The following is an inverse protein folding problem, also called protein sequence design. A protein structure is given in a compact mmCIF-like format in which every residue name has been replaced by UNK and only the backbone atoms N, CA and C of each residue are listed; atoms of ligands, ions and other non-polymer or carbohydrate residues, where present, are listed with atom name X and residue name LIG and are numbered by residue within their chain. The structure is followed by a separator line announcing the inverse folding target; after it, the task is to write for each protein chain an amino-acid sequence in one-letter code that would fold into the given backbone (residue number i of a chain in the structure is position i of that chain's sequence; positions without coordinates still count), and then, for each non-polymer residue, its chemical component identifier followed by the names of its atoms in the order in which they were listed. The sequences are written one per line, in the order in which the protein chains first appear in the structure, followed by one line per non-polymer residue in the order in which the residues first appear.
data_IF_185282143096
#
_entry.id   IF_185282143096
#
_cell.length_a   1.000
_cell.length_b   1.000
_cell.length_c   1.000
_cell.angle_alpha   90.00
_cell.angle_beta   90.00
_cell.angle_gamma   90.00
#
_symmetry.space_group_name_H-M   'P 1'
#
loop_
_entity.id
_entity.type
_entity.pdbx_description
1 polymer ?
#
# COMPACT_ATOMS: atom_id res chain seq x y z
N UNK A 1 -1.48 -17.11 9.73
CA UNK A 1 -1.34 -18.11 9.70
C UNK A 1 -0.37 -18.69 8.25
N UNK A 2 1.31 -18.34 8.80
CA UNK A 2 2.37 -18.62 7.93
C UNK A 2 1.73 -20.08 6.99
N UNK A 3 2.37 -20.28 5.71
CA UNK A 3 2.38 -21.45 5.29
C UNK A 3 3.82 -21.43 5.39
N UNK A 4 4.39 -22.45 5.44
CA UNK A 4 5.78 -22.63 4.90
C UNK A 4 6.04 -23.22 3.75
N UNK A 5 6.55 -22.67 3.01
CA UNK A 5 6.42 -23.22 1.40
C UNK A 5 8.02 -24.29 1.73
N UNK A 6 9.02 -24.63 2.45
CA UNK A 6 9.88 -25.08 2.85
C UNK A 6 10.34 -26.32 1.72
N UNK A 7 9.54 -27.19 1.37
CA UNK A 7 9.60 -28.09 0.75
C UNK A 7 9.46 -28.67 -0.70
N UNK A 8 8.76 -27.65 -1.54
CA UNK A 8 8.51 -28.42 -3.05
C UNK A 8 9.85 -28.23 -3.50
N UNK A 9 10.51 -29.23 -4.12
CA UNK A 9 11.77 -29.42 -5.21
C UNK A 9 10.92 -28.32 -5.83
N UNK A 10 12.38 -27.64 -6.57
CA UNK A 10 12.05 -26.57 -7.63
C UNK A 10 12.01 -27.57 -9.21
N UNK A 11 10.71 -28.03 -9.70
CA UNK A 11 10.35 -28.33 -10.95
C UNK A 11 11.21 -27.27 -12.00
N UNK A 12 11.76 -28.33 -12.98
CA UNK A 12 12.10 -27.41 -14.30
C UNK A 12 11.72 -26.34 -14.02
N UNK A 13 10.25 -26.09 -14.55
CA UNK A 13 9.20 -25.49 -14.37
C UNK A 13 9.45 -23.95 -14.06
N UNK A 14 9.91 -23.83 -12.40
CA UNK A 14 10.30 -23.01 -11.91
C UNK A 14 11.26 -22.27 -12.17
N UNK A 15 12.29 -22.92 -12.62
CA UNK A 15 13.78 -22.66 -13.27
C UNK A 15 13.65 -21.66 -14.61
N UNK A 16 12.79 -22.42 -15.66
CA UNK A 16 12.26 -21.02 -16.87
C UNK A 16 11.41 -20.03 -16.36
N UNK A 17 10.47 -20.26 -15.35
CA UNK A 17 9.59 -19.56 -15.30
C UNK A 17 10.53 -18.12 -14.11
N UNK A 18 11.71 -18.23 -13.37
CA UNK A 18 12.65 -17.56 -12.87
C UNK A 18 13.57 -16.87 -13.98
N UNK A 19 14.02 -17.72 -14.97
CA UNK A 19 14.52 -16.72 -15.85
C UNK A 19 14.06 -15.90 -16.73
N UNK A 20 13.00 -16.30 -17.19
CA UNK A 20 12.06 -15.59 -18.08
C UNK A 20 11.70 -14.12 -16.88
N UNK A 21 11.64 -13.97 -15.44
CA UNK A 21 11.03 -13.20 -14.78
C UNK A 21 12.29 -12.25 -14.53
N UNK A 22 13.67 -12.72 -14.80
CA UNK A 22 14.26 -11.84 -14.33
C UNK A 22 14.83 -10.88 -15.99
N UNK A 23 14.84 -11.54 -16.96
CA UNK A 23 14.82 -11.27 -18.44
C UNK A 23 14.02 -9.90 -18.35
N UNK A 24 12.70 -10.40 -17.53
CA UNK A 24 11.82 -9.29 -17.65
C UNK A 24 11.88 -8.22 -16.77
N UNK A 25 12.57 -8.55 -16.25
CA UNK A 25 13.09 -7.15 -15.00
C UNK A 25 14.33 -6.52 -15.48
N UNK A 26 15.23 -7.00 -16.16
CA UNK A 26 15.84 -6.26 -16.99
C UNK A 26 15.67 -5.74 -18.32
N UNK A 27 14.14 -5.49 -18.49
CA UNK A 27 13.22 -4.70 -19.50
C UNK A 27 14.10 -3.53 -20.37
N UNK A 28 14.99 -3.21 -19.75
CA UNK A 28 16.02 -2.04 -20.71
C UNK A 28 16.72 -2.79 -21.65
N UNK A 29 18.02 -3.49 -20.83
CA UNK A 29 17.97 -4.74 -21.88
C UNK A 29 17.96 -5.03 -22.99
N UNK A 30 16.94 -5.74 -22.73
CA UNK A 30 16.06 -6.39 -23.65
C UNK A 30 15.58 -5.76 -24.28
N UNK A 31 14.99 -4.18 -24.18
CA UNK A 31 14.61 -3.28 -25.42
C UNK A 31 16.09 -2.86 -26.24
N UNK A 32 17.20 -2.39 -25.35
CA UNK A 32 17.90 -1.96 -26.27
C UNK A 32 18.33 -3.52 -27.43
N UNK A 33 18.30 -4.85 -27.09
CA UNK A 33 18.74 -5.58 -27.87
C UNK A 33 17.64 -5.59 -28.83
N UNK A 34 16.39 -5.30 -28.58
CA UNK A 34 15.55 -5.45 -29.82
C UNK A 34 15.61 -4.05 -30.84
N UNK A 35 16.31 -3.13 -30.04
CA UNK A 35 16.41 -1.65 -31.16
C UNK A 35 17.49 -1.72 -31.78
N UNK A 36 18.47 -2.66 -31.48
CA UNK A 36 19.87 -3.08 -32.34
C UNK A 36 19.12 -4.15 -33.18
N UNK A 37 18.88 -4.66 -33.07
CA UNK A 37 18.47 -5.98 -34.29
C UNK A 37 17.33 -5.56 -34.91
N UNK A 38 16.72 -4.26 -34.75
CA UNK A 38 15.77 -3.73 -36.03
C UNK A 38 17.02 -2.29 -36.67
N UNK A 39 17.27 -1.79 -35.56
CA UNK A 39 18.57 -0.90 -36.84
C UNK A 39 19.27 -1.60 -37.71
N UNK A 40 20.21 -3.40 -37.36
CA UNK A 40 20.37 -4.10 -37.86
C UNK A 40 19.81 -4.37 -38.86
N UNK A 41 18.86 -4.76 -39.05
CA UNK A 41 17.65 -5.68 -40.17
C UNK A 41 17.39 -4.21 -41.45
N UNK A 42 17.15 -2.94 -40.88
CA UNK A 42 16.84 -2.01 -41.32
C UNK A 42 18.13 -1.61 -42.55
N UNK A 43 19.37 -1.90 -41.83
CA UNK A 43 20.24 -1.33 -42.48
C UNK A 43 20.88 -2.22 -44.05
N UNK A 44 20.47 -3.76 -42.88
CA UNK A 44 20.93 -4.94 -43.95
C UNK A 44 19.42 -4.98 -45.70
N UNK A 45 18.52 -4.26 -45.30
CA UNK A 45 17.18 -4.36 -46.12
C UNK A 45 18.23 -3.01 -47.26
N UNK A 46 18.47 -1.84 -46.99
CA UNK A 46 19.30 -1.16 -47.59
C UNK A 46 20.28 -1.75 -48.59
N UNK A 47 21.18 -2.42 -47.75
CA UNK A 47 22.06 -2.95 -48.64
C UNK A 47 21.69 -3.63 -49.80
N UNK A 48 20.80 -4.56 -49.07
CA UNK A 48 20.33 -5.53 -50.66
C UNK A 48 19.47 -4.65 -51.85
N UNK A 49 18.52 -3.57 -50.99
CA UNK A 49 18.07 -2.78 -52.01
C UNK A 49 19.35 -2.01 -52.85
N UNK A 50 20.10 -2.00 -52.17
CA UNK A 50 21.92 -1.25 -53.43
C UNK A 50 22.21 -2.14 -54.03
N UNK A 51 22.12 -3.55 -53.81
CA UNK A 51 22.95 -4.73 -54.69
C UNK A 51 21.39 -4.97 -55.87
N UNK A 52 20.52 -4.72 -55.34
CA UNK A 52 19.28 -4.64 -56.25
C UNK A 52 18.80 -3.75 -57.38
N UNK A 53 19.58 -2.77 -56.93
CA UNK A 53 19.47 -1.47 -57.57
C UNK A 53 17.80 -1.35 -57.20
N UNK A 54 17.03 -1.46 -56.65
CA UNK A 54 15.79 -1.36 -56.26
C UNK A 54 15.63 -0.23 -55.54
N UNK A 55 14.89 1.00 -56.17
CA UNK A 55 14.67 2.65 -55.40
C UNK A 55 13.35 2.31 -54.71
N UNK A 56 12.15 1.64 -54.51
CA UNK A 56 11.78 1.35 -53.97
C UNK A 56 12.20 0.73 -52.57
N UNK A 57 12.96 -0.44 -52.38
CA UNK A 57 13.29 -1.11 -51.23
C UNK A 57 14.27 0.13 -50.15
N UNK A 58 15.07 1.28 -51.00
CA UNK A 58 15.85 1.90 -50.65
C UNK A 58 15.17 3.45 -49.86
N UNK A 59 13.26 3.66 -50.61
CA UNK A 59 12.85 4.60 -49.95
C UNK A 59 12.16 3.93 -48.76
N UNK A 60 11.57 2.59 -48.81
CA UNK A 60 11.08 2.22 -47.82
C UNK A 60 12.27 1.57 -46.39
N UNK A 61 13.26 1.74 -46.32
CA UNK A 61 14.40 1.51 -45.86
C UNK A 61 14.68 3.33 -45.24
N UNK A 62 15.30 4.28 -45.99
CA UNK A 62 14.62 5.36 -45.32
C UNK A 62 14.05 5.94 -44.50
N UNK A 63 12.35 5.65 -44.94
CA UNK A 63 10.73 5.81 -44.03
C UNK A 63 11.19 4.87 -42.48
N UNK A 64 11.87 3.65 -42.84
CA UNK A 64 11.35 2.48 -41.42
C UNK A 64 12.65 3.40 -40.21
N UNK A 65 14.22 3.96 -41.32
CA UNK A 65 14.97 4.66 -40.15
C UNK A 65 13.97 5.81 -38.83
N UNK A 66 13.56 6.69 -39.80
CA UNK A 66 13.06 7.74 -39.40
C UNK A 66 11.95 7.18 -37.93
N UNK A 67 10.97 6.03 -38.77
CA UNK A 67 10.19 5.29 -37.84
C UNK A 67 11.17 4.87 -36.42
N UNK A 68 12.33 4.08 -36.64
CA UNK A 68 13.37 3.65 -35.22
C UNK A 68 13.66 4.62 -34.53
N UNK A 69 13.88 6.06 -35.09
CA UNK A 69 14.69 6.99 -34.55
C UNK A 69 13.19 7.78 -33.66
N UNK A 70 12.02 7.84 -34.05
CA UNK A 70 11.21 7.97 -33.20
C UNK A 70 10.81 6.74 -32.24
N UNK A 71 10.85 5.91 -32.10
CA UNK A 71 10.89 4.25 -31.40
C UNK A 71 11.72 5.02 -30.47
N UNK A 72 12.80 5.65 -30.66
CA UNK A 72 14.20 5.61 -29.83
C UNK A 72 14.06 6.83 -28.54
N UNK A 73 13.45 8.12 -29.33
CA UNK A 73 13.19 9.21 -28.93
C UNK A 73 11.85 8.63 -27.23
N UNK A 74 10.41 8.08 -28.20
CA UNK A 74 9.91 7.92 -27.22
C UNK A 74 10.03 6.97 -26.04
N UNK A 75 11.30 6.38 -26.22
CA UNK A 75 11.51 4.91 -24.79
C UNK A 75 12.40 6.03 -24.25
N UNK A 76 13.12 6.67 -24.89
CA UNK A 76 13.98 8.03 -23.93
C UNK A 76 12.51 8.81 -22.88
N UNK A 77 11.31 9.28 -23.63
CA UNK A 77 10.68 10.00 -22.46
C UNK A 77 10.19 9.42 -21.70
N UNK A 78 9.76 8.07 -22.03
CA UNK A 78 8.91 7.00 -21.43
C UNK A 78 10.20 6.67 -19.99
N UNK A 79 11.36 6.73 -20.17
CA UNK A 79 11.99 6.51 -19.00
C UNK A 79 12.24 7.80 -18.39
N UNK A 80 12.09 8.86 -18.60
CA UNK A 80 12.01 10.42 -18.01
C UNK A 80 10.97 10.28 -17.51
N UNK A 81 9.69 9.91 -18.17
CA UNK A 81 8.51 9.71 -17.06
C UNK A 81 8.82 8.80 -15.79
N UNK A 82 9.15 7.62 -16.09
CA UNK A 82 9.31 6.59 -14.68
C UNK A 82 10.15 7.22 -13.71
N UNK A 83 11.14 7.89 -13.96
CA UNK A 83 12.34 8.81 -13.29
C UNK A 83 11.48 9.90 -12.55
N UNK A 84 10.55 10.80 -13.27
CA UNK A 84 9.02 12.02 -12.65
C UNK A 84 8.19 11.09 -12.40
N UNK A 85 7.60 10.14 -12.40
CA UNK A 85 6.82 9.99 -11.71
C UNK A 85 7.38 9.33 -10.17
N UNK A 86 8.46 8.59 -10.24
CA UNK A 86 9.14 8.74 -8.90
C UNK A 86 9.52 9.38 -8.18
N UNK A 87 9.68 10.44 -8.83
CA UNK A 87 10.61 11.52 -8.03
C UNK A 87 9.28 12.77 -7.30
N UNK A 88 7.98 12.50 -8.21
CA UNK A 88 6.89 12.94 -7.77
C UNK A 88 6.21 12.64 -6.42
N UNK A 89 6.17 11.02 -6.85
CA UNK A 89 5.74 10.19 -5.71
C UNK A 89 6.31 9.86 -4.30
N UNK A 90 7.78 10.66 -4.60
CA UNK A 90 8.61 11.08 -3.21
C UNK A 90 8.38 12.22 -2.64
N UNK A 91 8.56 13.17 -3.41
CA UNK A 91 7.76 14.33 -2.99
C UNK A 91 6.50 14.57 -2.13
N UNK A 92 5.64 13.70 -2.88
CA UNK A 92 4.36 13.69 -2.65
C UNK A 92 4.50 12.86 -0.98
N UNK A 93 5.02 12.12 -1.01
CA UNK A 93 4.89 10.86 0.43
C UNK A 93 6.29 12.21 1.73
N UNK A 94 7.00 12.93 1.07
CA UNK A 94 7.60 13.47 2.36
C UNK A 94 6.87 15.21 2.34
N UNK A 95 6.37 15.53 1.79
CA UNK A 95 6.02 16.88 2.19
C UNK A 95 4.48 16.60 2.93
N UNK A 96 3.08 15.45 2.83
CA UNK A 96 1.94 15.06 3.00
C UNK A 96 2.61 13.94 4.33
N UNK A 97 1.58 14.12 5.42
CA UNK A 97 1.26 13.83 6.73
C UNK A 97 1.42 12.00 6.85
N UNK A 98 1.80 11.50 5.80
CA UNK A 98 2.51 10.30 5.49
C UNK A 98 4.20 10.21 6.70
N UNK A 99 4.16 11.29 7.83
CA UNK A 99 5.05 10.35 8.32
C UNK A 99 4.67 9.81 9.48
N UNK A 100 3.40 9.39 9.77
CA UNK A 100 2.86 8.12 10.44
C UNK A 100 2.70 7.29 10.00
N UNK A 101 2.54 6.91 8.83
CA UNK A 101 2.41 5.26 7.97
C UNK A 101 3.84 5.11 7.36
N UNK A 102 4.42 3.50 7.98
CA UNK A 102 5.33 3.24 7.77
C UNK A 102 6.11 2.86 6.68
N UNK A 103 5.36 3.71 5.50
CA UNK A 103 5.60 3.42 3.79
C UNK A 103 5.93 4.78 3.30
N UNK A 104 7.46 4.95 4.35
CA UNK A 104 8.48 6.17 3.23
C UNK A 104 9.16 5.42 2.51
N UNK A 105 9.39 5.96 1.44
CA UNK A 105 9.95 4.98 0.03
C UNK A 105 11.75 4.96 0.16
N UNK A 106 11.92 5.52 0.96
CA UNK A 106 13.34 6.20 1.02
C UNK A 106 13.86 5.49 2.48
N UNK A 107 13.20 4.87 3.45
CA UNK A 107 13.91 4.42 4.61
C UNK A 107 13.51 3.03 4.51
N UNK A 108 12.43 2.78 4.25
CA UNK A 108 11.61 1.33 5.06
C UNK A 108 11.94 0.02 4.00
N UNK A 109 12.59 0.48 2.26
CA UNK A 109 12.54 -0.79 1.21
C UNK A 109 13.79 -1.01 1.74
N UNK A 110 15.25 -0.57 2.86
CA UNK A 110 16.20 -1.65 2.43
C UNK A 110 16.12 -2.24 4.11
N UNK A 111 14.70 -2.69 4.96
CA UNK A 111 15.04 -3.28 6.16
C UNK A 111 13.87 -4.03 5.99
N UNK A 112 13.01 -4.16 5.32
CA UNK A 112 11.56 -5.04 5.50
C UNK A 112 11.11 -5.72 4.97
N UNK A 113 11.57 -5.87 3.67
CA UNK A 113 10.97 -7.14 2.66
C UNK A 113 12.05 -6.84 1.40
N UNK A 114 12.77 -7.90 0.92
CA UNK A 114 13.08 -8.64 -0.63
C UNK A 114 12.32 -9.05 -1.13
N UNK A 115 10.88 -8.95 -0.89
CA UNK A 115 9.77 -9.34 -1.67
C UNK A 115 9.06 -8.27 -2.04
N UNK A 116 9.65 -6.71 -1.92
CA UNK A 116 9.66 -5.49 -2.21
C UNK A 116 10.90 -5.02 -3.44
N UNK A 117 11.51 -5.71 -3.49
CA UNK A 117 12.61 -5.14 -4.01
C UNK A 117 12.25 -5.14 -5.69
N UNK A 118 12.24 -3.82 -5.94
CA UNK A 118 12.17 -3.63 -7.20
C UNK A 118 10.96 -2.81 -8.04
N UNK A 119 10.36 -2.90 -7.18
CA UNK A 119 8.92 -2.25 -6.99
C UNK A 119 9.10 -0.79 -6.72
N UNK A 120 8.53 0.11 -7.73
CA UNK A 120 8.09 1.57 -8.17
C UNK A 120 7.85 2.00 -6.86
N UNK A 121 8.10 3.39 -6.22
CA UNK A 121 7.45 4.17 -4.70
C UNK A 121 5.91 4.53 -5.14
N UNK A 122 5.66 4.71 -5.91
CA UNK A 122 4.61 5.10 -6.56
C UNK A 122 3.31 3.69 -6.47
N UNK A 123 3.88 2.64 -6.59
CA UNK A 123 2.82 1.51 -6.95
C UNK A 123 3.11 1.07 -5.86
N UNK A 124 4.05 1.04 -4.59
CA UNK A 124 4.08 0.96 -3.31
C UNK A 124 3.29 1.39 -2.55
N UNK A 125 3.04 3.31 -2.66
CA UNK A 125 2.06 4.01 -1.75
C UNK A 125 0.92 3.41 -2.51
N UNK A 126 0.57 3.37 -3.38
CA UNK A 126 -0.84 2.68 -4.09
C UNK A 126 -1.77 1.36 -3.21
N UNK A 127 -0.41 0.55 -3.14
CA UNK A 127 -0.95 -0.79 -2.53
C UNK A 127 -1.01 -0.38 -1.05
N UNK A 128 0.10 0.42 -0.62
CA UNK A 128 -0.08 0.83 1.07
C UNK A 128 -1.49 1.07 1.27
N UNK A 129 -1.92 2.09 0.39
CA UNK A 129 -3.25 2.83 0.38
C UNK A 129 -4.33 1.46 0.78
N UNK A 130 -4.39 0.31 -0.52
CA UNK A 130 -5.58 -0.69 -0.68
C UNK A 130 -5.35 -1.19 1.07
N UNK A 131 -4.03 -1.81 0.93
CA UNK A 131 -3.94 -2.35 2.12
C UNK A 131 -4.33 -1.68 3.23
N UNK A 132 -4.62 -0.77 3.58
CA UNK A 132 -4.86 0.07 5.10
C UNK A 132 -6.36 0.11 4.64
N UNK A 133 -7.21 0.26 3.79
CA UNK A 133 -8.50 0.16 3.37
C UNK A 133 -8.85 -1.03 3.72
N UNK A 134 -8.21 -2.26 3.20
CA UNK A 134 -8.67 -3.47 3.55
C UNK A 134 -8.01 -3.47 5.20
N UNK A 135 -7.62 -3.47 5.97
CA UNK A 135 -7.20 -3.81 7.42
C UNK A 135 -8.39 -2.99 8.33
N UNK A 136 -8.24 -1.73 7.53
CA UNK A 136 -10.01 -0.82 8.42
C UNK A 136 -10.68 -1.66 8.17
N UNK A 137 -11.23 -1.95 6.78
CA UNK A 137 -12.50 -2.75 6.37
C UNK A 137 -12.58 -4.03 7.68
N UNK A 138 -11.68 -4.76 7.56
CA UNK A 138 -11.72 -6.08 8.17
C UNK A 138 -11.57 -5.40 10.17
N UNK A 139 -11.23 -4.56 10.38
CA UNK A 139 -11.42 -4.20 12.33
C UNK A 139 -12.72 -3.79 12.13
N UNK A 140 -13.30 -3.19 10.81
CA UNK A 140 -14.88 -2.79 11.27
C UNK A 140 -15.81 -3.89 11.19
N UNK A 141 -15.47 -4.83 10.13
CA UNK A 141 -16.30 -6.19 9.79
C UNK A 141 -16.33 -6.97 11.15
N UNK A 142 -14.60 -7.24 12.01
CA UNK A 142 -15.16 -7.82 12.88
C UNK A 142 -15.80 -7.05 14.25
N UNK A 143 -15.38 -5.68 14.34
CA UNK A 143 -16.72 -4.83 15.65
C UNK A 143 -17.93 -5.56 15.35
N UNK A 144 -18.59 -4.80 13.59
CA UNK A 144 -20.40 -5.11 13.27
C UNK A 144 -20.42 -6.83 13.75
N UNK A 145 -19.57 -8.06 13.04
CA UNK A 145 -19.29 -9.18 13.62
C UNK A 145 -19.80 -9.74 14.99
N UNK A 146 -19.00 -9.24 16.05
CA UNK A 146 -19.04 -9.25 17.43
C UNK A 146 -20.26 -8.59 17.65
N UNK A 147 -20.58 -7.58 17.61
CA UNK A 147 -21.83 -7.17 17.40
C UNK A 147 -22.87 -7.45 17.26
N UNK A 148 -22.94 -8.29 16.14
CA UNK A 148 -24.24 -8.72 15.70
C UNK A 148 -24.17 -10.03 16.26
N UNK A 149 -23.35 -11.07 16.93
CA UNK A 149 -23.17 -12.26 17.59
C UNK A 149 -23.81 -12.09 18.52
N UNK A 150 -23.23 -11.36 19.69
CA UNK A 150 -23.69 -10.66 20.94
C UNK A 150 -25.80 -10.11 20.86
N UNK A 151 -25.77 -9.49 19.74
CA UNK A 151 -27.37 -9.09 19.71
C UNK A 151 -27.91 -9.98 19.36
N UNK A 152 -27.54 -11.52 18.46
CA UNK A 152 -28.03 -12.66 18.25
C UNK A 152 -28.11 -13.40 19.33
N UNK A 153 -27.43 -13.70 20.43
CA UNK A 153 -27.79 -14.40 21.34
C UNK A 153 -28.34 -13.72 22.31
N UNK A 154 -28.61 -12.40 22.86
CA UNK A 154 -29.41 -12.00 23.36
C UNK A 154 -30.95 -11.80 22.83
N UNK A 155 -31.14 -11.68 21.54
CA UNK A 155 -32.52 -11.93 20.56
C UNK A 155 -32.77 -13.54 21.24
N UNK A 156 -32.27 -14.41 21.52
CA UNK A 156 -32.94 -15.98 21.80
C UNK A 156 -32.59 -15.95 23.14
N UNK A 157 -31.95 -15.11 23.86
CA UNK A 157 -32.14 -15.19 25.56
C UNK A 157 -33.76 -14.66 25.61
N UNK A 158 -34.75 -15.30 25.17
CA UNK A 158 -36.32 -14.97 24.99
C UNK A 158 -37.09 -15.21 26.67
N UNK A 159 -37.34 -15.04 27.11
CA UNK A 159 -38.20 -14.86 28.39
C UNK A 159 -39.29 -14.96 28.00
N UNK A 160 -39.98 -16.55 27.19
CA UNK A 160 -41.07 -16.80 26.91
C UNK A 160 -42.08 -16.68 27.91
N UNK A 161 -43.07 -15.66 27.99
CA UNK A 161 -44.21 -15.57 28.81
C UNK A 161 -45.12 -16.23 28.04
N UNK A 162 -45.51 -17.83 28.29
CA UNK A 162 -46.52 -18.43 28.26
C UNK A 162 -47.30 -18.14 28.97
N UNK A 163 -48.36 -18.10 28.32
CA UNK A 163 -49.85 -17.33 28.98
C UNK A 163 -50.94 -18.49 28.88
N UNK A 164 -50.96 -19.69 29.01
CA UNK A 164 -51.71 -20.70 28.75
C UNK A 164 -52.98 -20.79 28.98
N UNK A 165 -54.07 -20.05 28.06
CA UNK A 165 -55.55 -20.02 28.74
C UNK A 165 -56.12 -21.21 27.80
N UNK A 166 -57.07 -22.01 29.03
CA UNK A 166 -57.48 -23.30 28.46
C UNK A 166 -58.63 -23.20 27.47
N UNK A 167 -58.82 -22.24 26.99
CA UNK A 167 -59.78 -22.18 25.93
C UNK A 167 -59.60 -21.36 24.59
N UNK A 168 -58.22 -20.55 24.74
CA UNK A 168 -57.79 -19.53 23.82
C UNK A 168 -56.38 -20.40 23.15
N UNK A 169 -55.65 -21.16 23.67
CA UNK A 169 -54.58 -21.30 23.02
C UNK A 169 -53.22 -20.96 23.26
N UNK A 170 -51.99 -21.07 23.17
CA UNK A 170 -51.02 -20.63 24.17
C UNK A 170 -50.49 -19.54 23.07
N UNK A 171 -50.39 -18.05 23.85
CA UNK A 171 -49.77 -16.95 23.26
C UNK A 171 -48.59 -16.92 24.28
N UNK A 172 -47.80 -16.60 23.52
CA UNK A 172 -46.18 -16.81 23.08
C UNK A 172 -46.00 -15.35 23.17
N UNK A 173 -45.73 -14.48 24.24
CA UNK A 173 -45.58 -12.96 24.05
C UNK A 173 -43.79 -12.36 23.85
N UNK A 174 -43.18 -12.04 23.13
CA UNK A 174 -41.84 -11.98 23.01
C UNK A 174 -41.53 -10.67 22.90
N UNK A 175 -41.42 -9.71 23.83
CA UNK A 175 -41.40 -8.39 22.87
C UNK A 175 -40.27 -7.69 22.51
N UNK A 176 -39.07 -9.02 22.86
CA UNK A 176 -37.90 -7.58 22.29
C UNK A 176 -37.30 -8.78 20.99
N UNK A 177 -37.74 -9.64 20.47
CA UNK A 177 -37.62 -10.43 19.52
C UNK A 177 -37.83 -9.32 18.46
N UNK A 178 -38.62 -8.65 17.63
CA UNK A 178 -39.05 -7.91 16.89
C UNK A 178 -37.94 -7.21 16.26
N UNK A 179 -37.62 -6.26 17.61
CA UNK A 179 -36.39 -5.07 17.86
C UNK A 179 -34.98 -5.68 17.58
N UNK A 180 -34.99 -7.01 17.82
CA UNK A 180 -33.45 -7.24 17.98
C UNK A 180 -33.46 -7.63 16.50
N UNK A 181 -34.38 -8.17 15.86
CA UNK A 181 -34.58 -9.06 14.39
C UNK A 181 -34.04 -8.05 13.08
N UNK A 182 -34.43 -6.46 13.49
CA UNK A 182 -34.18 -5.24 12.73
C UNK A 182 -32.91 -4.86 12.77
N UNK A 183 -32.41 -4.72 13.96
CA UNK A 183 -31.07 -3.99 14.31
C UNK A 183 -29.86 -5.31 13.68
N UNK A 184 -30.24 -7.16 14.18
CA UNK A 184 -29.36 -7.88 13.61
C UNK A 184 -29.45 -8.05 11.86
N UNK A 185 -30.43 -7.61 11.36
CA UNK A 185 -30.46 -7.73 9.90
C UNK A 185 -29.91 -6.66 9.16
N UNK A 186 -29.59 -5.59 9.87
CA UNK A 186 -29.04 -4.38 9.57
C UNK A 186 -27.45 -4.66 9.54
N UNK A 187 -27.02 -5.04 10.70
CA UNK A 187 -25.79 -5.71 10.98
C UNK A 187 -24.86 -6.65 10.39
N UNK A 188 -25.92 -7.59 9.37
CA UNK A 188 -25.34 -8.95 8.68
C UNK A 188 -25.57 -8.72 7.04
N UNK A 189 -26.60 -7.42 7.09
CA UNK A 189 -26.26 -6.22 5.83
C UNK A 189 -24.47 -5.84 5.61
N UNK A 190 -24.68 -5.15 6.28
CA UNK A 190 -22.94 -4.24 6.53
C UNK A 190 -22.07 -5.20 6.96
N UNK A 191 -22.08 -6.28 7.53
CA UNK A 191 -21.05 -7.15 7.74
C UNK A 191 -20.69 -7.98 6.02
N UNK A 192 -21.57 -8.26 5.46
CA UNK A 192 -21.90 -8.76 3.91
C UNK A 192 -21.36 -7.64 2.94
N UNK A 193 -21.59 -6.65 3.54
CA UNK A 193 -21.23 -5.24 2.38
C UNK A 193 -19.54 -5.11 2.79
N UNK A 194 -19.59 -5.10 3.48
CA UNK A 194 -17.93 -4.87 4.15
C UNK A 194 -16.59 -6.01 3.96
N UNK A 195 -17.52 -7.12 4.07
CA UNK A 195 -16.41 -8.15 3.54
C UNK A 195 -16.30 -8.47 1.83
N UNK A 196 -17.48 -7.37 0.83
CA UNK A 196 -17.27 -7.61 -0.73
C UNK A 196 -15.95 -6.17 -1.23
N UNK A 197 -16.16 -5.57 -0.14
CA UNK A 197 -15.41 -3.78 -0.14
C UNK A 197 -14.25 -4.55 0.45
N UNK A 198 -14.03 -5.02 0.95
CA UNK A 198 -12.66 -5.74 1.05
C UNK A 198 -12.12 -6.99 0.34
N UNK A 199 -13.06 -7.75 -0.39
CA UNK A 199 -12.85 -8.28 -1.41
C UNK A 199 -12.40 -7.70 -2.52
N UNK A 200 -12.82 -6.53 -2.97
CA UNK A 200 -12.76 -5.52 -4.06
C UNK A 200 -11.05 -4.73 -3.68
N UNK A 201 -10.81 -4.64 -2.52
CA UNK A 201 -9.59 -3.53 -1.89
C UNK A 201 -8.51 -4.87 -2.11
N UNK A 202 -8.97 -6.27 -1.89
CA UNK A 202 -7.67 -6.69 -1.94
C UNK A 202 -7.49 -7.54 -3.80
N UNK A 203 -8.41 -7.41 -4.32
CA UNK A 203 -8.11 -7.55 -5.67
C UNK A 203 -7.12 -6.85 -6.78
N UNK A 204 -7.44 -5.27 -6.17
CA UNK A 204 -7.38 -4.34 -6.40
C UNK A 204 -5.28 -4.36 -6.26
N UNK A 205 -5.30 -4.50 -5.02
CA UNK A 205 -3.81 -4.95 -4.84
C UNK A 205 -3.08 -5.52 -5.39
N UNK A 206 -3.55 -6.80 -5.80
CA UNK A 206 -3.18 -7.93 -6.00
C UNK A 206 -3.23 -8.16 -7.75
N UNK A 207 -4.18 -6.56 -8.48
CA UNK A 207 -3.84 -6.47 -9.70
C UNK A 207 -2.46 -5.42 -10.01
N UNK A 208 -2.22 -4.36 -8.90
CA UNK A 208 -1.07 -3.40 -9.07
C UNK A 208 0.05 -4.45 -9.28
N UNK A 209 0.15 -5.22 -8.17
CA UNK A 209 1.31 -6.19 -8.31
C UNK A 209 1.14 -7.01 -9.23
N UNK A 210 0.23 -7.27 -10.00
CA UNK A 210 0.49 -8.58 -11.24
C UNK A 210 0.70 -6.91 -12.57
N UNK A 211 -0.08 -5.81 -12.27
CA UNK A 211 0.56 -4.89 -12.88
C UNK A 211 2.26 -4.19 -13.26
N UNK A 212 2.74 -4.36 -11.55
CA UNK A 212 3.88 -4.04 -11.64
C UNK A 212 4.66 -5.07 -12.51
N UNK A 213 4.57 -6.21 -11.86
CA UNK A 213 5.22 -7.72 -12.31
C UNK A 213 5.66 -8.10 -13.64
N UNK A 214 4.06 -8.42 -13.96
CA UNK A 214 3.80 -9.10 -15.21
C UNK A 214 3.38 -8.46 -16.59
N UNK A 215 2.39 -7.55 -16.17
CA UNK A 215 1.93 -7.42 -17.14
C UNK A 215 2.50 -6.12 -18.13
N UNK A 216 3.43 -4.98 -17.14
CA UNK A 216 3.92 -3.74 -17.90
C UNK A 216 5.42 -4.01 -18.77
N UNK A 217 6.19 -5.14 -18.21
CA UNK A 217 7.06 -5.76 -18.79
C UNK A 217 6.76 -7.08 -19.96
N UNK A 218 6.05 -7.28 -19.65
CA UNK A 218 5.25 -8.11 -21.07
C UNK A 218 4.79 -7.16 -21.81
N UNK A 219 3.65 -6.22 -22.10
CA UNK A 219 2.77 -4.92 -22.94
C UNK A 219 3.76 -4.55 -23.25
N UNK A 220 4.70 -4.01 -22.51
CA UNK A 220 6.04 -2.97 -23.31
C UNK A 220 6.67 -3.31 -23.75
N UNK A 221 7.36 -4.56 -23.84
CA UNK A 221 8.47 -5.18 -24.28
C UNK A 221 7.79 -5.93 -25.67
N UNK A 222 6.41 -6.67 -25.70
CA UNK A 222 5.69 -6.91 -26.93
C UNK A 222 5.50 -5.45 -27.66
N UNK A 223 5.13 -4.24 -27.43
CA UNK A 223 4.81 -3.30 -27.83
C UNK A 223 5.65 -2.90 -28.98
N UNK A 224 6.96 -2.79 -28.19
CA UNK A 224 8.03 -2.64 -28.79
C UNK A 224 8.40 -3.65 -29.97
N UNK A 225 8.40 -4.03 -29.60
CA UNK A 225 8.53 -5.78 -30.61
C UNK A 225 7.55 -5.97 -31.85
N UNK A 226 6.64 -5.35 -31.59
CA UNK A 226 5.89 -5.53 -32.75
C UNK A 226 5.94 -3.74 -33.72
N UNK A 227 6.19 -3.47 -33.22
CA UNK A 227 6.54 -1.22 -33.56
C UNK A 227 7.76 -2.33 -34.94
N UNK A 228 8.43 -2.84 -34.54
CA UNK A 228 9.55 -3.36 -35.47
C UNK A 228 8.87 -3.81 -36.85
N UNK A 229 7.83 -4.27 -37.06
CA UNK A 229 7.22 -4.44 -38.34
C UNK A 229 6.29 -3.90 -38.88
N UNK A 230 6.18 -3.44 -39.76
CA UNK A 230 5.74 -2.31 -40.46
C UNK A 230 3.61 -2.36 -39.80
N UNK A 231 3.61 -3.87 -40.08
CA UNK A 231 2.15 -4.58 -40.60
C UNK A 231 1.59 -4.13 -39.05
N UNK A 232 2.55 -4.53 -37.72
CA UNK A 232 1.91 -4.63 -36.52
C UNK A 232 2.44 -3.33 -35.73
N UNK A 233 2.72 -2.03 -36.28
CA UNK A 233 3.01 -1.04 -35.66
C UNK A 233 1.93 -0.31 -34.81
N UNK A 234 0.90 -0.16 -35.49
CA UNK A 234 -0.32 0.50 -35.04
C UNK A 234 -0.72 -0.31 -33.70
N UNK A 235 -0.74 -1.98 -33.80
CA UNK A 235 -0.66 -2.81 -32.52
C UNK A 235 -0.05 -2.55 -31.39
N UNK A 236 1.55 -2.49 -31.65
CA UNK A 236 2.76 -2.18 -30.98
C UNK A 236 2.34 -0.53 -30.29
N UNK A 237 1.79 0.37 -30.91
CA UNK A 237 1.34 1.45 -30.07
C UNK A 237 0.50 1.22 -29.32
N UNK A 238 -0.60 0.81 -29.00
CA UNK A 238 -1.50 0.55 -28.40
C UNK A 238 -1.35 -0.30 -27.42
N UNK A 239 -0.47 -1.73 -27.34
CA UNK A 239 -0.05 -2.39 -25.98
C UNK A 239 1.34 -1.29 -25.24
N UNK A 240 1.83 -0.50 -26.02
CA UNK A 240 2.55 0.14 -24.97
C UNK A 240 1.90 0.73 -24.44
N UNK A 241 0.83 2.27 -25.53
CA UNK A 241 0.08 2.59 -24.42
C UNK A 241 -1.06 2.15 -23.17
N UNK A 242 -1.18 0.70 -23.14
CA UNK A 242 -1.80 0.32 -22.19
C UNK A 242 -0.82 -0.42 -20.95
N UNK A 243 0.36 -0.51 -21.48
CA UNK A 243 1.29 -1.19 -20.53
C UNK A 243 1.58 0.74 -19.61
N UNK A 244 1.99 1.72 -19.83
CA UNK A 244 2.11 2.59 -19.49
C UNK A 244 1.36 3.67 -18.71
N UNK A 245 0.06 3.51 -19.20
CA UNK A 245 -1.27 3.97 -18.89
C UNK A 245 -1.68 3.39 -17.49
N UNK A 246 -1.79 1.70 -17.31
CA UNK A 246 -1.82 0.79 -16.22
C UNK A 246 -0.53 1.02 -15.00
N UNK A 247 0.59 1.17 -15.78
CA UNK A 247 1.74 1.16 -14.97
C UNK A 247 1.91 2.89 -13.78
N UNK A 248 1.27 3.58 -14.64
CA UNK A 248 1.25 5.51 -14.29
C UNK A 248 0.58 5.64 -13.54
N UNK A 249 -0.73 5.57 -14.68
CA UNK A 249 -1.88 6.72 -14.83
C UNK A 249 -2.64 6.14 -13.78
N UNK A 250 -3.21 4.79 -13.47
CA UNK A 250 -3.65 3.69 -12.64
C UNK A 250 -3.40 3.76 -11.02
N UNK A 251 -1.70 3.39 -11.02
CA UNK A 251 -1.22 3.97 -9.30
C UNK A 251 -1.65 5.01 -8.79
N UNK A 252 -0.95 6.10 -9.81
CA UNK A 252 -1.26 7.27 -8.96
C UNK A 252 -2.56 8.20 -8.49
N UNK A 253 -3.23 7.56 -9.02
CA UNK A 253 -4.94 7.56 -8.60
C UNK A 253 -5.47 7.03 -7.16
N UNK A 254 -4.53 6.20 -6.75
CA UNK A 254 -4.89 5.49 -5.80
C UNK A 254 -3.35 6.40 -4.80
N UNK A 255 -2.47 6.78 -4.90
CA UNK A 255 -1.66 7.15 -4.29
C UNK A 255 -2.46 9.15 -4.05
N UNK A 256 -3.19 9.39 -4.77
CA UNK A 256 -3.82 10.70 -4.48
C UNK A 256 -5.08 10.56 -3.33
N UNK A 257 -5.78 9.31 -4.01
CA UNK A 257 -6.48 8.72 -2.64
C UNK A 257 -6.11 8.41 -1.19
N UNK A 258 -4.60 7.46 -1.23
CA UNK A 258 -3.95 7.83 0.00
C UNK A 258 -3.98 8.51 0.55
N UNK A 259 -2.95 9.88 0.00
CA UNK A 259 -3.17 11.45 0.20
C UNK A 259 -4.21 11.79 1.40
N UNK A 260 -5.24 12.05 0.54
CA UNK A 260 -6.60 12.88 0.70
C UNK A 260 -6.83 11.55 2.39
N UNK A 261 -7.15 10.16 2.17
CA UNK A 261 -7.48 9.50 3.16
C UNK A 261 -6.97 9.60 4.45
N UNK A 262 -5.18 9.84 4.54
CA UNK A 262 -4.71 9.96 5.51
C UNK A 262 -4.64 11.43 5.87
N UNK A 263 -4.85 12.30 5.21
CA UNK A 263 -5.12 13.76 5.73
C UNK A 263 -6.41 13.67 6.22
N UNK A 264 -7.65 13.05 6.43
CA UNK A 264 -8.91 13.18 7.01
C UNK A 264 -8.54 12.29 8.33
N UNK A 265 -7.66 11.01 7.74
CA UNK A 265 -7.76 10.16 9.22
C UNK A 265 -6.55 11.00 10.60
N UNK A 266 -5.91 11.57 10.05
CA UNK A 266 -5.18 13.03 10.56
C UNK A 266 -6.27 13.89 11.25
N UNK A 267 -6.68 14.61 10.82
CA UNK A 267 -7.79 15.63 11.32
C UNK A 267 -8.65 14.93 12.25
N UNK A 268 -8.85 13.79 12.43
CA UNK A 268 -10.18 13.25 12.48
C UNK A 268 -9.30 12.78 13.95
N UNK A 269 -8.14 12.37 14.26
CA UNK A 269 -7.44 11.78 15.43
C UNK A 269 -6.91 13.38 16.54
N UNK A 270 -6.66 14.60 15.61
CA UNK A 270 -6.18 15.83 15.76
C UNK A 270 -7.66 16.60 16.74
N UNK A 271 -8.78 16.31 16.23
CA UNK A 271 -10.29 17.19 16.70
C UNK A 271 -10.76 16.18 18.25
N UNK A 272 -9.67 14.80 18.25
CA UNK A 272 -10.19 13.92 19.68
C UNK A 272 -8.73 13.68 20.44
N UNK A 273 -8.33 15.14 20.72
CA UNK A 273 -6.73 14.93 22.05
C UNK A 273 -6.82 14.25 22.80
N UNK A 274 -7.77 13.04 23.33
CA UNK A 274 -8.21 11.94 24.45
C UNK A 274 -6.53 11.97 24.52
N UNK A 275 -5.42 11.45 23.83
CA UNK A 275 -3.85 10.98 23.93
C UNK A 275 -3.12 12.01 23.35
N UNK A 276 -2.29 12.48 23.85
CA UNK A 276 -1.13 12.87 22.74
C UNK A 276 -0.47 12.20 21.77
N UNK A 277 -0.47 12.74 20.78
CA UNK A 277 0.12 11.80 19.76
C UNK A 277 1.35 11.18 19.87
N UNK A 278 2.24 12.37 20.46
CA UNK A 278 3.88 12.03 20.76
C UNK A 278 4.10 10.50 21.44
N UNK A 279 2.97 10.24 22.40
CA UNK A 279 3.50 9.29 23.10
C UNK A 279 3.34 7.86 22.82
N UNK A 280 2.16 7.80 22.07
CA UNK A 280 1.82 6.37 21.09
C UNK A 280 2.53 5.84 19.65
N UNK A 281 3.35 7.36 19.29
CA UNK A 281 4.36 6.87 17.86
C UNK A 281 5.78 6.75 18.64
N UNK A 282 6.25 6.71 19.67
CA UNK A 282 7.56 6.51 20.18
C UNK A 282 7.63 4.42 20.56
N UNK A 283 6.23 4.07 20.99
CA UNK A 283 6.29 2.72 21.29
C UNK A 283 5.92 1.72 20.83
N UNK A 284 5.18 2.56 19.28
CA UNK A 284 4.61 1.51 18.40
C UNK A 284 6.00 1.26 17.35
N UNK A 285 7.00 2.50 16.80
CA UNK A 285 7.77 2.24 15.71
C UNK A 285 8.84 0.96 16.99
N UNK A 286 9.03 1.21 18.06
CA UNK A 286 9.93 0.25 19.07
C UNK A 286 8.95 -1.12 19.58
N UNK A 287 7.88 -1.45 19.11
CA UNK A 287 7.55 -2.71 18.81
C UNK A 287 7.62 -3.44 17.92
N UNK A 288 7.59 -2.39 16.54
CA UNK A 288 7.32 -3.00 14.85
C UNK A 288 9.30 -2.97 14.80
N UNK A 289 10.29 -2.34 15.04
CA UNK A 289 11.32 -2.81 14.80
C UNK A 289 11.99 -4.08 15.98
N UNK A 290 11.80 -4.06 17.08
CA UNK A 290 12.19 -4.85 18.04
C UNK A 290 11.44 -6.63 17.47
N UNK A 291 10.82 -6.83 16.95
CA UNK A 291 10.02 -8.01 16.91
C UNK A 291 9.85 -8.26 18.01
N UNK A 292 9.40 -9.77 18.12
CA UNK A 292 8.67 -10.52 19.74
C UNK A 292 9.88 -11.48 20.35
N UNK A 293 11.10 -10.83 19.65
CA UNK A 293 12.34 -11.20 20.52
C UNK A 293 13.10 -10.10 21.06
N UNK A 294 13.37 -10.77 22.38
CA UNK A 294 14.71 -9.99 22.77
C UNK A 294 15.57 -9.43 21.74
N UNK A 295 15.99 -8.50 21.30
CA UNK A 295 17.20 -8.72 20.65
C UNK A 295 18.51 -7.94 21.62
N UNK A 296 18.95 -9.18 21.52
CA UNK A 296 20.17 -8.77 22.39
C UNK A 296 20.87 -8.44 20.88
N UNK A 297 21.21 -6.87 21.25
CA UNK A 297 22.55 -6.23 20.44
C UNK A 297 23.62 -7.01 20.75
N UNK A 298 24.13 -8.39 20.37
CA UNK A 298 25.82 -8.83 20.69
C UNK A 298 26.22 -7.82 20.28
N UNK A 299 26.53 -6.49 21.00
CA UNK A 299 27.68 -5.64 20.58
C UNK A 299 29.27 -6.65 21.13
N UNK A 300 29.71 -6.50 20.55
CA UNK A 300 31.36 -7.45 19.83
C UNK A 300 32.21 -5.88 20.56
N UNK A 301 33.00 -6.41 21.89
CA UNK A 301 33.88 -5.99 22.37
C UNK A 301 34.43 -4.33 22.19
N UNK A 302 33.90 -3.27 22.98
CA UNK A 302 33.92 -2.39 22.49
C UNK A 302 35.05 -1.51 22.23
N UNK A 303 34.96 -1.84 20.68
CA UNK A 303 36.30 -0.88 19.44
C UNK A 303 35.66 0.41 19.66
N UNK A 304 36.84 1.51 19.28
CA UNK A 304 36.48 2.66 19.55
C UNK A 304 35.81 2.89 18.20
N UNK A 305 35.95 2.36 17.02
CA UNK A 305 35.27 2.19 15.91
C UNK A 305 33.68 2.43 16.11
N UNK A 306 33.74 1.68 16.92
CA UNK A 306 31.83 1.21 16.97
C UNK A 306 31.34 2.03 17.64
N UNK A 307 31.90 3.16 18.67
CA UNK A 307 31.44 3.98 19.32
C UNK A 307 30.81 5.13 18.56
N UNK A 308 31.89 5.77 17.83
CA UNK A 308 31.71 6.83 16.40
C UNK A 308 30.06 6.87 15.41
N UNK A 309 30.44 5.33 15.28
CA UNK A 309 29.16 4.50 14.73
C UNK A 309 27.70 4.85 15.56
N UNK A 310 27.99 5.08 17.23
CA UNK A 310 26.76 5.11 17.38
C UNK A 310 26.40 6.37 17.82
N UNK A 311 27.48 7.53 18.23
CA UNK A 311 27.36 8.86 18.05
C UNK A 311 26.79 9.46 16.85
N UNK A 312 27.12 8.88 15.45
CA UNK A 312 26.37 9.49 14.30
C UNK A 312 25.10 8.62 14.09
N UNK A 313 24.72 7.53 14.31
CA UNK A 313 23.08 7.39 14.43
C UNK A 313 22.46 8.04 15.15
N UNK A 314 22.70 8.09 16.57
CA UNK A 314 21.79 9.31 17.17
C UNK A 314 21.92 10.48 17.03
N UNK A 315 22.80 11.13 16.38
CA UNK A 315 22.93 12.68 15.32
C UNK A 315 22.21 12.92 14.38
N UNK A 316 22.01 11.54 13.42
CA UNK A 316 21.10 11.57 12.35
C UNK A 316 20.25 11.15 12.83
N UNK A 317 19.56 10.54 13.64
CA UNK A 317 18.28 10.40 14.57
C UNK A 317 17.45 11.67 14.64
N UNK A 318 18.58 12.33 15.64
CA UNK A 318 18.30 13.74 16.22
C UNK A 318 17.93 14.88 15.00
N UNK A 319 18.86 14.94 13.53
CA UNK A 319 18.94 15.50 12.14
C UNK A 319 17.45 15.22 11.65
N UNK A 320 17.27 13.88 11.87
CA UNK A 320 16.26 13.23 11.14
C UNK A 320 14.45 13.89 11.27
N UNK A 321 14.38 13.46 12.99
CA UNK A 321 13.36 13.72 13.33
C UNK A 321 12.98 15.16 14.79
N UNK A 322 14.28 15.94 14.72
CA UNK A 322 13.70 16.89 15.38
C UNK A 322 14.09 17.07 17.00
N UNK A 323 13.66 15.65 17.75
CA UNK A 323 14.19 15.44 19.15
C UNK A 323 15.25 15.32 19.69
N UNK A 324 15.39 15.98 20.61
CA UNK A 324 16.54 15.84 21.79
C UNK A 324 16.46 14.48 22.33
N UNK A 325 17.01 13.72 22.76
CA UNK A 325 16.44 12.22 23.60
C UNK A 325 17.49 12.07 24.52
N UNK A 326 18.65 13.08 24.61
CA UNK A 326 19.64 13.39 25.74
C UNK A 326 18.75 14.20 26.54
N UNK A 327 17.57 14.45 26.62
CA UNK A 327 17.00 15.60 27.43
C UNK A 327 16.00 14.49 28.27
N UNK A 328 15.40 13.59 27.84
CA UNK A 328 14.35 12.86 28.58
C UNK A 328 15.20 11.58 29.60
N UNK A 329 16.34 11.07 29.36
CA UNK A 329 17.52 10.34 30.20
C UNK A 329 18.17 10.66 31.16
N UNK A 330 18.30 11.85 31.19
CA UNK A 330 19.20 13.03 32.32
C UNK A 330 18.22 13.68 33.68
N UNK A 331 17.07 12.86 34.19
CA UNK A 331 16.25 13.46 34.98
C UNK A 331 16.92 14.82 36.11
N UNK A 332 16.60 16.13 35.53
CA UNK A 332 16.34 16.95 36.53
C UNK A 332 17.81 17.53 37.27
N UNK A 333 18.88 17.06 36.61
CA UNK A 333 20.27 16.92 37.29
C UNK A 333 21.16 18.14 37.12
N UNK A 334 21.90 19.02 37.27
CA UNK A 334 22.66 19.83 37.17
C UNK A 334 23.81 19.80 35.95
N UNK A 335 23.26 20.54 34.77
CA UNK A 335 24.10 20.41 33.81
C UNK A 335 26.23 20.35 34.08
N UNK A 336 26.05 20.82 35.26
CA UNK A 336 27.69 20.36 35.61
C UNK A 336 27.66 19.31 35.71
N UNK A 337 27.00 17.97 35.63
CA UNK A 337 27.57 16.85 35.76
C UNK A 337 28.16 15.95 34.79
N UNK A 338 27.20 16.42 33.44
CA UNK A 338 27.67 15.61 32.25
C UNK A 338 29.39 15.79 31.74
N UNK A 339 30.03 17.10 32.03
CA UNK A 339 31.14 17.68 31.78
C UNK A 339 32.30 16.81 32.80
N UNK A 340 31.58 16.16 34.25
CA UNK A 340 32.85 15.83 35.36
C UNK A 340 32.52 14.57 34.82
N UNK A 341 32.08 13.88 34.05
CA UNK A 341 32.28 12.68 33.40
C UNK A 341 33.24 12.64 32.41
N UNK A 342 33.10 13.07 31.54
CA UNK A 342 34.43 13.43 30.37
C UNK A 342 36.06 13.30 30.53
N UNK A 343 36.13 13.69 32.06
CA UNK A 343 36.93 13.68 32.64
C UNK A 343 37.67 12.52 33.38
N UNK A 344 36.80 11.77 33.92
CA UNK A 344 37.37 10.49 34.14
C UNK A 344 37.20 9.24 33.91
N UNK A 345 38.21 8.23 33.05
CA UNK A 345 38.00 7.35 32.44
C UNK A 345 36.68 6.28 32.61
N UNK A 346 36.01 6.68 31.44
CA UNK A 346 34.64 5.41 31.32
C UNK A 346 35.00 3.99 31.63
N UNK A 347 34.88 3.83 32.77
CA UNK A 347 34.97 2.51 33.01
C UNK A 347 33.35 1.93 32.66
N UNK A 348 32.82 1.55 31.54
CA UNK A 348 31.72 0.79 31.62
C UNK A 348 30.16 1.68 32.24
N UNK A 349 29.73 2.94 31.70
CA UNK A 349 28.60 2.70 31.84
C UNK A 349 27.76 1.86 30.93
N UNK A 350 27.35 1.30 31.67
CA UNK A 350 26.89 -0.22 31.16
C UNK A 350 25.24 0.12 30.51
N UNK A 351 25.16 0.67 29.31
CA UNK A 351 23.73 1.38 28.70
C UNK A 351 22.73 0.03 28.90
N UNK A 352 23.05 -1.17 29.14
CA UNK A 352 22.13 -1.78 29.65
C UNK A 352 21.27 -2.06 31.27
N UNK A 353 21.82 -1.25 31.69
CA UNK A 353 21.62 -0.88 33.34
C UNK A 353 20.44 0.20 33.28
N UNK A 354 20.60 1.26 32.22
CA UNK A 354 19.64 1.98 32.58
C UNK A 354 18.83 2.23 31.59
N UNK A 355 18.61 1.27 30.61
CA UNK A 355 16.83 0.54 30.39
C UNK A 355 16.68 -0.17 31.34
N UNK A 356 16.81 0.17 32.74
CA UNK A 356 16.38 -0.17 34.04
C UNK A 356 14.72 -0.89 33.65
N UNK A 357 14.76 -2.58 33.60
CA UNK A 357 13.46 -2.86 33.45
C UNK A 357 12.52 -2.05 33.97
N UNK A 358 11.98 -1.48 32.30
CA UNK A 358 10.65 -0.67 31.90
C UNK A 358 9.69 -1.95 32.89
N UNK A 359 9.18 -0.83 34.67
CA UNK A 359 8.74 -1.97 35.34
C UNK A 359 7.93 -2.35 34.28
N UNK A 360 7.59 -4.13 34.84
CA UNK A 360 6.38 -4.75 34.00
C UNK A 360 4.91 -3.79 33.73
N UNK A 361 4.95 -3.68 35.01
CA UNK A 361 3.66 -2.60 35.22
C UNK A 361 3.51 -1.26 34.62
N UNK A 362 4.37 -0.77 33.88
CA UNK A 362 4.64 0.47 33.39
C UNK A 362 4.60 0.18 31.93
N UNK A 363 4.84 -0.62 31.13
CA UNK A 363 4.87 -1.72 30.24
C UNK A 363 3.56 -2.09 29.65
N UNK A 364 2.90 -3.32 30.93
CA UNK A 364 1.69 -3.53 31.14
C UNK A 364 0.73 -2.20 30.95
N UNK A 365 1.10 -0.72 31.29
CA UNK A 365 0.56 0.29 31.22
C UNK A 365 0.50 0.78 29.97
N UNK A 366 1.69 1.18 29.46
CA UNK A 366 1.66 1.57 28.42
C UNK A 366 0.90 0.58 27.13
N UNK A 367 1.09 -0.78 27.54
CA UNK A 367 0.54 -1.93 26.57
C UNK A 367 -1.05 -1.88 26.75
N UNK A 368 -1.90 -1.37 28.18
CA UNK A 368 -3.07 -0.97 28.14
C UNK A 368 -3.43 0.22 27.34
N UNK A 369 -2.61 0.65 28.05
CA UNK A 369 -3.13 2.60 27.24
C UNK A 369 -3.04 2.52 25.81
N UNK A 370 -2.05 1.54 25.17
CA UNK A 370 -1.86 1.38 23.50
C UNK A 370 -2.99 0.72 22.82
N UNK A 371 -3.06 -0.15 23.83
CA UNK A 371 -4.61 -1.31 23.63
C UNK A 371 -5.67 -0.18 23.47
N UNK A 372 -6.16 0.78 24.63
CA UNK A 372 -6.86 1.50 25.05
C UNK A 372 -7.11 2.67 23.76
N UNK A 373 -6.02 3.23 23.26
CA UNK A 373 -5.92 4.20 22.96
C UNK A 373 -5.70 3.85 20.70
N UNK A 374 -5.06 2.40 20.19
CA UNK A 374 -4.61 1.63 19.12
C UNK A 374 -6.19 1.46 18.92
N UNK A 375 -7.21 1.71 19.82
CA UNK A 375 -8.93 1.32 19.17
C UNK A 375 -8.61 2.46 17.93
N UNK A 376 -8.80 2.02 16.93
CA UNK A 376 -8.72 2.70 15.33
C UNK A 376 -9.08 3.44 15.48
N UNK A 377 -8.70 4.77 14.79
CA UNK A 377 -9.03 6.41 14.58
C UNK A 377 -10.48 5.85 13.71
N UNK A 378 -11.28 5.06 13.48
CA UNK A 378 -12.35 4.69 13.24
C UNK A 378 -13.21 4.93 14.07
N UNK A 379 -12.94 3.66 15.34
CA UNK A 379 -13.33 3.70 17.34
C UNK A 379 -13.26 5.23 17.41
N UNK A 380 -12.16 6.11 17.31
CA UNK A 380 -12.22 7.36 17.76
C UNK A 380 -13.39 8.87 17.07
N UNK A 381 -13.75 7.96 15.98
CA UNK A 381 -14.70 9.14 15.41
C UNK A 381 -15.82 8.16 15.72
N UNK A 382 -15.69 7.21 15.72
CA UNK A 382 -17.35 6.76 16.71
C UNK A 382 -17.62 7.04 17.70
N UNK A 383 -16.61 8.13 18.65
CA UNK A 383 -16.73 8.78 19.71
C UNK A 383 -17.97 7.67 20.39
N UNK A 384 -17.70 6.60 21.00
CA UNK A 384 -18.86 5.74 22.02
C UNK A 384 -18.11 4.37 22.40
N UNK A 385 -18.00 4.74 23.53
CA UNK A 385 -18.23 3.48 24.99
C UNK A 385 -18.99 2.70 24.05
N UNK A 386 -18.47 1.52 24.08
CA UNK A 386 -19.22 -0.29 23.78
C UNK A 386 -20.35 -0.36 24.02
N UNK A 387 -20.87 0.48 25.59
CA UNK A 387 -21.91 0.35 26.27
C UNK A 387 -23.08 1.45 26.59
N UNK A 388 -22.68 2.66 25.31
CA UNK A 388 -23.48 3.80 25.07
C UNK A 388 -25.24 3.37 24.51
N UNK A 389 -26.16 2.95 25.91
CA UNK A 389 -26.98 2.23 25.59
C UNK A 389 -28.44 2.88 24.22
N UNK A 390 -27.67 3.64 23.44
CA UNK A 390 -28.58 3.64 22.29
C UNK A 390 -27.65 2.89 20.85
N UNK A 391 -27.27 2.43 21.31
CA UNK A 391 -27.15 1.15 20.38
C UNK A 391 -28.03 0.45 19.46
N UNK A 392 -28.95 0.43 19.55
CA UNK A 392 -30.64 -0.35 19.20
C UNK A 392 -31.18 0.54 18.19
N UNK A 393 -30.96 0.05 16.96
CA UNK A 393 -31.02 0.84 15.69
C UNK A 393 -30.77 2.11 15.37
N UNK A 394 -30.61 2.93 15.57
CA UNK A 394 -31.05 4.48 16.04
C UNK A 394 -28.78 4.65 15.94
N UNK A 395 -28.46 4.15 16.77
CA UNK A 395 -26.78 3.95 16.75
C UNK A 395 -26.21 3.61 15.16
N UNK A 396 -26.80 2.74 14.97
CA UNK A 396 -26.36 2.14 13.74
C UNK A 396 -26.69 3.63 12.39
N UNK A 397 -27.18 4.27 12.28
CA UNK A 397 -27.68 5.88 11.22
C UNK A 397 -26.81 7.14 12.20
N UNK A 398 -26.46 7.06 13.25
CA UNK A 398 -25.96 8.07 13.36
C UNK A 398 -24.30 8.66 12.96
N UNK A 399 -23.98 9.70 13.35
CA UNK A 399 -22.92 9.76 12.81
C UNK A 399 -21.38 9.04 13.77
N UNK A 400 -20.93 8.60 12.92
CA UNK A 400 -20.10 7.42 13.68
C UNK A 400 -20.36 6.40 13.65
N UNK A 401 -21.54 5.76 12.93
CA UNK A 401 -22.06 5.07 13.13
C UNK A 401 -21.78 3.66 12.35
N UNK A 402 -22.26 2.74 12.75
CA UNK A 402 -21.77 1.05 11.59
C UNK A 402 -22.10 1.43 9.71
N UNK A 403 -23.02 2.14 9.58
CA UNK A 403 -23.46 2.59 8.19
C UNK A 403 -22.64 3.70 7.77
N UNK A 404 -22.18 4.82 9.04
CA UNK A 404 -21.13 5.91 8.45
C UNK A 404 -20.14 5.09 8.06
N UNK A 405 -19.79 4.46 9.27
CA UNK A 405 -18.52 3.76 8.56
C UNK A 405 -18.29 2.86 7.24
N UNK A 406 -19.25 2.49 7.02
CA UNK A 406 -19.25 1.55 5.77
C UNK A 406 -19.21 2.29 4.77
N UNK A 407 -20.25 3.63 5.04
CA UNK A 407 -20.09 4.43 3.65
C UNK A 407 -18.85 5.26 3.68
N UNK A 408 -17.74 5.81 4.63
CA UNK A 408 -16.90 6.09 4.33
C UNK A 408 -15.71 5.33 3.48
N UNK A 409 -15.92 4.11 4.17
CA UNK A 409 -14.98 3.10 3.44
C UNK A 409 -15.40 2.90 1.80
N UNK A 410 -16.54 2.93 1.58
CA UNK A 410 -16.97 2.47 0.34
C UNK A 410 -16.66 3.51 -0.41
N UNK A 411 -16.72 4.70 0.22
CA UNK A 411 -16.30 6.28 -0.96
C UNK A 411 -14.67 5.69 -1.09
N UNK A 412 -13.70 5.93 -0.11
CA UNK A 412 -12.70 5.48 -0.48
C UNK A 412 -12.40 4.67 -1.37
N UNK A 413 -12.85 3.54 -1.55
CA UNK A 413 -13.02 2.09 -2.01
C UNK A 413 -13.38 2.35 -3.54
N UNK A 414 -14.54 2.94 -3.64
CA UNK A 414 -15.56 2.48 -4.89
C UNK A 414 -14.82 3.72 -6.04
N UNK A 415 -14.59 4.87 -5.22
CA UNK A 415 -14.57 6.81 -5.93
C UNK A 415 -13.33 6.75 -6.47
N UNK A 416 -12.04 6.15 -5.63
CA UNK A 416 -10.50 6.66 -6.32
C UNK A 416 -10.57 5.17 -7.43
N UNK A 417 -11.06 3.89 -7.29
CA UNK A 417 -10.83 2.64 -8.04
C UNK A 417 -11.92 3.37 -9.24
N UNK A 418 -13.08 3.54 -9.16
CA UNK A 418 -13.89 4.20 -10.66
C UNK A 418 -12.57 5.35 -10.76
N UNK A 419 -12.59 6.31 -10.40
CA UNK A 419 -11.50 7.51 -11.32
C UNK A 419 -10.22 6.51 -11.73
N UNK A 420 -9.76 5.74 -10.89
CA UNK A 420 -8.18 5.33 -11.30
C UNK A 420 -8.66 4.27 -12.55
N UNK A 421 -9.55 3.62 -12.42
CA UNK A 421 -10.09 3.02 -13.87
C UNK A 421 -10.36 4.42 -15.46
N UNK A 422 -11.66 4.90 -14.87
CA UNK A 422 -11.61 5.67 -15.85
C UNK A 422 -10.59 6.69 -16.56
N UNK A 423 -9.38 7.38 -15.74
CA UNK A 423 -8.74 7.96 -16.03
C UNK A 423 -7.24 6.99 -16.71
N UNK A 424 -7.09 6.05 -16.14
CA UNK A 424 -6.75 4.66 -17.33
C UNK A 424 -7.17 4.59 -18.75
N UNK A 425 -8.20 4.62 -18.48
CA UNK A 425 -8.81 3.80 -20.04
C UNK A 425 -8.67 6.09 -20.72
N UNK A 426 -8.70 7.00 -20.23
CA UNK A 426 -8.52 7.92 -20.78
C UNK A 426 -6.96 8.22 -21.23
N UNK A 427 -6.13 7.63 -20.44
CA UNK A 427 -5.09 7.15 -20.62
C UNK A 427 -4.33 6.64 -22.13
N UNK A 428 -5.37 5.61 -22.19
CA UNK A 428 -4.81 4.35 -22.93
C UNK A 428 -5.45 5.17 -24.28
N UNK A 429 -6.53 6.00 -24.28
CA UNK A 429 -6.94 6.62 -25.83
C UNK A 429 -5.70 7.94 -26.28
N UNK A 430 -5.77 8.31 -25.40
CA UNK A 430 -4.52 9.34 -25.62
C UNK A 430 -3.40 9.46 -25.70
N UNK A 431 -2.86 8.18 -24.78
CA UNK A 431 -1.14 7.98 -25.53
C UNK A 431 -1.43 7.01 -26.61
N UNK A 432 -2.60 6.50 -27.08
CA UNK A 432 -2.16 5.08 -28.27
C UNK A 432 -2.26 5.92 -29.57
N UNK A 433 -2.73 7.48 -29.49
CA UNK A 433 -3.14 8.51 -30.57
C UNK A 433 -1.35 8.94 -30.64
N UNK A 434 -1.14 8.72 -29.59
CA UNK A 434 0.17 9.78 -29.47
C UNK A 434 1.54 8.51 -30.05
N UNK A 435 1.56 7.32 -29.81
CA UNK A 435 2.43 6.21 -30.21
C UNK A 435 2.08 5.72 -31.43
N UNK A 436 1.32 6.55 -32.09
CA UNK A 436 0.85 5.79 -33.66
C UNK A 436 0.45 4.47 -33.78
N UNK A 437 -0.57 4.56 -32.41
CA UNK A 437 -1.90 3.49 -32.12
C UNK A 437 -2.71 3.57 -33.09
N UNK A 438 -3.87 2.58 -32.98
CA UNK A 438 -5.65 2.97 -34.15
C UNK A 438 -6.39 2.52 -32.36
N UNK A 439 -6.32 3.54 -32.36
CA UNK A 439 -7.70 4.05 -31.31
C UNK A 439 -9.07 3.33 -31.70
N UNK A 440 -8.91 3.50 -32.75
CA UNK A 440 -10.31 2.72 -33.40
C UNK A 440 -11.10 1.03 -34.13
N UNK A 441 -9.84 0.18 -33.20
CA UNK A 441 -10.56 -1.13 -33.22
C UNK A 441 -11.63 -1.32 -32.51
N UNK A 442 -12.64 -1.62 -33.03
CA UNK A 442 -14.11 -1.62 -33.09
C UNK A 442 -14.14 -2.35 -31.90
N UNK A 443 -14.28 -2.11 -30.77
CA UNK A 443 -14.60 -3.11 -29.25
C UNK A 443 -14.45 -1.74 -28.17
N UNK A 444 -12.81 -1.33 -28.28
CA UNK A 444 -12.37 -0.53 -26.90
C UNK A 444 -13.40 0.79 -27.33
N UNK A 445 -13.92 1.19 -27.81
CA UNK A 445 -14.73 2.35 -27.82
C UNK A 445 -16.14 1.89 -27.59
N UNK A 446 -16.07 0.56 -27.33
CA UNK A 446 -17.78 0.17 -27.01
C UNK A 446 -17.53 -0.25 -25.80
N UNK A 447 -16.31 -0.46 -24.73
CA UNK A 447 -16.50 -0.84 -23.46
C UNK A 447 -15.95 0.38 -22.84
N UNK A 448 -15.67 1.44 -23.50
CA UNK A 448 -15.77 2.81 -22.63
C UNK A 448 -16.97 3.06 -23.31
#
# INVERSE_FOLDING_TARGET
MGIDYAGLGTTTDQIMTSILFEALQDWPGLVGALLMLGIGAVALIYMIGGILANDKIKAWAKIEVFELAYSVLILIFIVGMMGGAHSLALSLSSDSSYKYGSASCTGVLNAFSEQFKGIPCHIYLSMDFMNSLFKEGQEAAYDIYGRYVLTAMLAEMSVNLEVITTQTGVFAYNPLRGFFVVGNTVKAMMFDYLIKLMTIAKFQEILLRFVSVGLFPFFFSTGILLRVFAFTRKLGGLLMAIAISLFFILPIFYVIGGIYYNELKDKAIAENPGVPLSEILVIKHVKEDLGSAPVFFNLGSPTPENLYKHAEVMQNTKNTYGYDYTTGLVGKGNPGAVQNLVGQGFSAVNFCSTVGTLDDSKVAQIDKNLGENSKSWFEQIKGRNWFNQNAFLLGAVEPGGDIDSASFLSFFSLFFSFLALMATIAGIKSLSGLLGGDVEIAGLTHLI
#
